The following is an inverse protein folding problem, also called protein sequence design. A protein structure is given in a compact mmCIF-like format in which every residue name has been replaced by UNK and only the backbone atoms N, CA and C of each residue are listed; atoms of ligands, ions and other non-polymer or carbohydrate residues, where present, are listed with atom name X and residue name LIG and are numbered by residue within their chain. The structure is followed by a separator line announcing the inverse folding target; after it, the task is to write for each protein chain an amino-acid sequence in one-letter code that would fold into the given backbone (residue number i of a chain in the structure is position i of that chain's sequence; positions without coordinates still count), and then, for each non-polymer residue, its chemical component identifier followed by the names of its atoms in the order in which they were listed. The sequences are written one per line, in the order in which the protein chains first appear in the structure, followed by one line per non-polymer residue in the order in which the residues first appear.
data_IF_179497838950
#
_entry.id   IF_179497838950
#
_cell.length_a   1.000
_cell.length_b   1.000
_cell.length_c   1.000
_cell.angle_alpha   90.00
_cell.angle_beta   90.00
_cell.angle_gamma   90.00
#
_symmetry.space_group_name_H-M   'P 1'
#
loop_
_entity.id
_entity.type
_entity.pdbx_description
1 polymer ?
#
# COMPACT_ATOMS: atom_id res chain seq x y z
N UNK A 1 11.16 56.17 34.32
CA UNK A 1 11.10 55.03 34.27
C UNK A 1 11.78 53.68 33.54
N UNK A 2 12.44 53.55 33.78
CA UNK A 2 13.18 52.28 33.23
C UNK A 2 12.84 51.25 33.93
N UNK A 3 12.27 50.06 33.15
CA UNK A 3 11.49 48.68 33.55
C UNK A 3 12.83 48.13 33.93
N UNK A 4 13.38 48.13 34.92
CA UNK A 4 15.02 46.94 35.44
C UNK A 4 14.20 45.53 35.07
N UNK A 5 14.87 45.16 34.38
CA UNK A 5 14.64 43.77 33.90
C UNK A 5 15.55 42.88 34.79
N UNK A 6 15.91 43.27 35.86
CA UNK A 6 16.13 42.26 36.92
C UNK A 6 15.10 42.39 37.99
N UNK A 7 13.63 42.79 37.64
CA UNK A 7 13.06 42.15 38.82
C UNK A 7 12.45 40.97 38.21
N UNK A 8 12.91 39.81 39.62
CA UNK A 8 12.66 38.11 39.94
C UNK A 8 11.78 38.08 39.10
N UNK A 9 10.41 38.71 39.07
CA UNK A 9 9.23 38.41 39.08
C UNK A 9 8.45 38.67 37.49
N UNK A 10 9.29 39.55 36.54
CA UNK A 10 9.60 39.84 35.21
C UNK A 10 10.39 39.14 34.39
N UNK A 11 11.28 38.50 35.19
CA UNK A 11 11.98 37.32 34.64
C UNK A 11 11.67 36.05 34.17
N UNK A 12 11.21 35.89 35.55
CA UNK A 12 10.05 34.41 35.71
C UNK A 12 9.17 34.69 34.94
N UNK A 13 8.66 35.65 34.51
CA UNK A 13 7.47 35.62 33.58
C UNK A 13 7.53 35.53 32.51
N UNK A 14 8.96 36.12 31.77
CA UNK A 14 9.52 35.93 30.45
C UNK A 14 10.13 34.09 30.20
N UNK A 15 10.39 34.06 31.58
CA UNK A 15 10.91 32.30 31.22
C UNK A 15 10.16 31.37 31.44
N UNK A 16 8.75 31.69 31.47
CA UNK A 16 7.72 30.82 32.01
C UNK A 16 6.85 31.01 30.40
N UNK A 17 6.36 32.09 29.93
CA UNK A 17 6.17 32.77 28.80
C UNK A 17 7.02 31.50 27.64
N UNK A 18 8.41 31.72 27.62
CA UNK A 18 9.30 31.25 26.48
C UNK A 18 9.06 29.38 26.35
N UNK A 19 8.90 28.97 27.76
CA UNK A 19 9.16 27.35 28.36
C UNK A 19 7.40 26.98 27.84
N UNK A 20 6.03 27.92 27.96
CA UNK A 20 4.87 28.01 27.32
C UNK A 20 4.91 27.57 25.86
N UNK A 21 5.63 28.47 25.42
CA UNK A 21 5.56 28.43 24.06
C UNK A 21 6.33 27.67 23.21
N UNK A 22 7.61 27.09 23.75
CA UNK A 22 8.11 25.95 23.31
C UNK A 22 7.54 24.55 23.43
N UNK A 23 7.15 24.45 25.35
CA UNK A 23 6.10 23.12 24.72
C UNK A 23 4.89 23.32 23.95
N UNK A 24 4.45 24.02 23.74
CA UNK A 24 3.11 24.49 22.44
C UNK A 24 3.24 23.69 20.99
N UNK A 25 4.93 24.52 20.96
CA UNK A 25 5.53 24.11 19.69
C UNK A 25 6.07 22.46 19.40
N UNK A 26 6.63 22.34 20.69
CA UNK A 26 6.63 20.72 20.54
C UNK A 26 5.41 19.99 20.66
N UNK A 27 4.24 20.36 21.54
CA UNK A 27 3.06 19.78 21.14
C UNK A 27 2.39 19.93 19.93
N UNK A 28 2.70 20.72 18.74
CA UNK A 28 1.97 20.66 17.86
C UNK A 28 2.89 20.20 16.39
N UNK A 29 4.54 19.86 16.68
CA UNK A 29 5.26 19.28 16.15
C UNK A 29 4.51 17.67 16.41
N UNK A 30 4.60 17.04 17.94
CA UNK A 30 4.25 16.16 17.90
C UNK A 30 2.91 14.96 17.40
N UNK A 31 1.83 16.11 17.39
CA UNK A 31 0.39 16.13 17.52
C UNK A 31 0.51 15.57 15.79
N UNK A 32 1.27 16.70 14.66
CA UNK A 32 1.38 16.28 13.59
C UNK A 32 1.91 14.77 12.88
N UNK A 33 2.91 14.70 13.81
CA UNK A 33 3.69 13.31 13.75
C UNK A 33 3.02 12.00 13.76
N UNK A 34 2.02 12.27 15.21
CA UNK A 34 1.16 11.33 15.42
C UNK A 34 -0.22 11.05 14.46
N UNK A 35 -0.71 12.60 13.69
CA UNK A 35 -1.69 12.00 12.86
C UNK A 35 -1.09 11.74 12.03
N UNK A 36 -0.14 11.84 11.05
CA UNK A 36 0.37 11.55 10.12
C UNK A 36 1.00 9.65 10.39
N UNK A 37 1.13 9.51 11.62
CA UNK A 37 1.08 7.81 11.81
C UNK A 37 -0.27 6.90 11.78
N UNK A 38 -1.25 7.78 12.53
CA UNK A 38 -2.92 6.96 12.78
C UNK A 38 -3.32 6.96 11.12
N UNK A 39 -2.96 8.10 10.12
CA UNK A 39 -3.58 7.94 8.95
C UNK A 39 -2.76 6.85 8.06
N UNK A 40 -1.74 6.55 8.41
CA UNK A 40 -0.73 5.43 8.03
C UNK A 40 -1.33 3.94 8.46
N UNK A 41 -1.20 3.79 9.92
CA UNK A 41 -2.15 2.64 10.43
C UNK A 41 -3.33 2.37 9.55
N UNK A 42 -4.04 3.45 10.11
CA UNK A 42 -5.34 2.73 9.47
C UNK A 42 -5.08 2.70 7.79
N UNK A 43 -4.23 3.33 7.08
CA UNK A 43 -4.32 2.39 5.36
C UNK A 43 -3.95 1.37 5.66
N UNK A 44 -2.85 0.94 6.39
CA UNK A 44 -1.95 -0.32 6.61
C UNK A 44 -2.75 -1.43 7.27
N UNK A 45 -4.08 -1.14 7.80
CA UNK A 45 -5.50 -1.73 8.21
C UNK A 45 -6.19 -2.31 7.04
N UNK A 46 -6.44 -1.36 6.29
CA UNK A 46 -7.47 -1.33 5.16
C UNK A 46 -7.20 -2.47 4.09
N UNK A 47 -5.64 -2.30 4.04
CA UNK A 47 -4.82 -3.60 3.39
C UNK A 47 -5.20 -4.89 3.90
N UNK A 48 -4.59 -5.24 5.44
CA UNK A 48 -4.70 -6.19 5.82
C UNK A 48 -5.91 -6.67 6.16
N UNK A 49 -6.81 -5.78 6.20
CA UNK A 49 -8.51 -6.35 6.00
C UNK A 49 -8.26 -6.82 4.24
N UNK A 50 -8.25 -6.46 3.44
CA UNK A 50 -8.15 -6.55 2.37
C UNK A 50 -7.47 -7.94 1.72
N UNK A 51 -5.94 -7.96 2.33
CA UNK A 51 -5.43 -9.47 2.13
C UNK A 51 -5.88 -10.61 3.25
N UNK A 52 -6.71 -10.44 3.88
CA UNK A 52 -7.33 -11.33 4.42
C UNK A 52 -8.64 -11.49 4.13
N UNK A 53 -9.07 -10.82 3.13
CA UNK A 53 -10.14 -11.17 2.17
C UNK A 53 -9.74 -11.64 0.71
N UNK A 54 -8.50 -12.09 0.35
CA UNK A 54 -8.05 -12.63 -0.47
C UNK A 54 -7.60 -14.00 0.30
N UNK A 55 -7.02 -13.95 1.61
CA UNK A 55 -6.80 -15.34 1.89
C UNK A 55 -8.16 -15.92 2.12
N UNK A 56 -9.46 -15.49 2.21
CA UNK A 56 -10.48 -16.25 2.53
C UNK A 56 -10.73 -16.75 1.29
N UNK A 57 -10.45 -16.38 -0.02
CA UNK A 57 -11.28 -16.39 -1.87
C UNK A 57 -10.02 -17.73 -1.61
N UNK A 58 -8.62 -17.94 -1.30
CA UNK A 58 -7.68 -19.10 -1.66
C UNK A 58 -8.40 -20.03 -0.25
N UNK A 59 -8.92 -19.72 0.88
CA UNK A 59 -8.95 -21.15 1.64
C UNK A 59 -10.67 -21.21 1.71
N UNK A 60 -11.25 -20.84 0.73
CA UNK A 60 -12.99 -21.06 0.74
C UNK A 60 -13.08 -20.55 -0.70
N UNK A 61 -12.68 -21.58 -1.88
CA UNK A 61 -12.33 -21.47 -3.12
C UNK A 61 -13.89 -21.59 -4.14
N UNK A 62 -15.11 -22.35 -3.11
CA UNK A 62 -16.28 -21.74 -3.51
C UNK A 62 -16.86 -20.26 -3.85
N UNK A 63 -16.44 -19.63 -2.91
CA UNK A 63 -16.26 -17.98 -3.31
C UNK A 63 -16.00 -17.54 -4.33
N UNK A 64 -14.77 -18.04 -5.04
CA UNK A 64 -14.57 -17.44 -6.22
C UNK A 64 -15.25 -17.37 -7.40
N UNK A 65 -17.01 -18.31 -7.45
CA UNK A 65 -17.68 -18.16 -8.04
C UNK A 65 -18.28 -16.56 -8.10
N UNK A 66 -18.44 -16.06 -7.14
CA UNK A 66 -18.52 -13.96 -7.19
C UNK A 66 -17.61 -13.88 -8.16
N UNK A 67 -16.32 -14.12 -8.29
CA UNK A 67 -15.82 -13.11 -9.35
C UNK A 67 -16.24 -13.79 -10.42
N UNK A 68 -16.83 -14.71 -10.52
CA UNK A 68 -17.25 -14.92 -12.12
C UNK A 68 -18.23 -14.26 -12.48
N UNK A 69 -19.51 -13.87 -11.32
CA UNK A 69 -20.68 -13.49 -11.39
C UNK A 69 -20.25 -12.15 -11.85
N UNK A 70 -19.05 -11.35 -10.92
CA UNK A 70 -18.81 -9.76 -11.25
C UNK A 70 -18.34 -10.00 -12.55
N UNK A 71 -17.10 -10.82 -13.08
CA UNK A 71 -17.16 -10.46 -14.31
C UNK A 71 -18.06 -10.99 -15.65
N UNK A 72 -19.00 -11.62 -15.31
CA UNK A 72 -19.90 -11.89 -15.97
C UNK A 72 -21.40 -10.52 -15.99
N UNK A 73 -21.21 -9.91 -14.91
CA UNK A 73 -21.64 -8.61 -14.48
C UNK A 73 -21.10 -7.31 -15.65
N UNK A 74 -19.60 -7.05 -14.83
CA UNK A 74 -18.89 -6.40 -16.29
C UNK A 74 -18.65 -6.64 -17.56
N UNK A 75 -18.89 -7.63 -18.09
CA UNK A 75 -19.14 -8.26 -19.39
C UNK A 75 -20.36 -9.08 -19.92
N UNK A 76 -21.32 -8.72 -20.21
CA UNK A 76 -22.49 -9.43 -19.95
C UNK A 76 -22.11 -10.25 -21.24
N UNK A 77 -21.81 -9.90 -23.00
CA UNK A 77 -21.43 -10.54 -24.14
C UNK A 77 -19.88 -11.47 -23.75
N UNK A 78 -19.63 -11.84 -22.61
CA UNK A 78 -18.06 -12.24 -22.65
C UNK A 78 -18.44 -14.04 -22.83
N UNK A 79 -18.29 -15.14 -24.04
CA UNK A 79 -18.18 -16.02 -24.22
C UNK A 79 -16.94 -16.73 -23.50
N UNK A 80 -16.21 -16.32 -22.67
CA UNK A 80 -15.27 -16.81 -22.05
C UNK A 80 -16.08 -18.46 -21.33
N UNK A 81 -15.30 -19.31 -21.75
CA UNK A 81 -15.41 -20.40 -21.02
C UNK A 81 -15.59 -20.23 -19.38
N UNK A 82 -16.23 -20.69 -18.36
CA UNK A 82 -15.66 -20.40 -16.78
C UNK A 82 -14.36 -21.63 -16.52
N UNK A 83 -13.62 -20.21 -15.63
CA UNK A 83 -12.57 -21.23 -15.44
C UNK A 83 -12.80 -22.32 -14.76
N UNK A 84 -11.40 -23.31 -14.75
CA UNK A 84 -11.47 -23.98 -14.00
C UNK A 84 -10.98 -24.08 -12.29
N UNK A 85 -11.61 -24.74 -11.04
CA UNK A 85 -11.97 -24.57 -9.86
C UNK A 85 -10.23 -24.04 -9.62
N UNK A 86 -9.25 -24.95 -10.22
CA UNK A 86 -7.92 -25.08 -10.04
C UNK A 86 -7.17 -23.44 -10.35
N UNK A 87 -7.68 -22.96 -11.88
CA UNK A 87 -7.11 -21.67 -12.25
C UNK A 87 -8.22 -20.35 -11.71
N UNK A 88 -9.07 -20.36 -11.00
CA UNK A 88 -9.23 -19.92 -9.69
C UNK A 88 -8.45 -19.26 -9.32
N UNK A 89 -8.46 -20.64 -8.28
CA UNK A 89 -7.50 -20.93 -6.95
C UNK A 89 -5.88 -20.23 -7.29
N UNK A 90 -5.51 -20.41 -8.60
CA UNK A 90 -4.37 -20.10 -8.62
C UNK A 90 -4.63 -18.41 -9.06
N UNK A 91 -5.45 -17.94 -9.94
CA UNK A 91 -5.68 -16.70 -10.12
C UNK A 91 -5.80 -15.61 -8.65
N UNK A 92 -6.25 -16.14 -7.76
CA UNK A 92 -6.80 -15.59 -6.83
C UNK A 92 -5.47 -15.20 -5.62
N UNK A 93 -4.63 -16.42 -5.36
CA UNK A 93 -3.28 -16.46 -5.23
C UNK A 93 -2.81 -15.28 -5.68
N UNK A 94 -2.27 -15.19 -7.52
CA UNK A 94 -1.87 -14.07 -7.80
C UNK A 94 -2.42 -12.68 -7.51
N UNK A 95 -3.86 -12.44 -7.32
CA UNK A 95 -3.62 -11.33 -6.47
C UNK A 95 -3.80 -11.00 -5.41
N UNK A 96 -3.69 -11.91 -4.36
CA UNK A 96 -3.27 -11.65 -3.12
C UNK A 96 -1.48 -11.50 -3.23
N UNK A 97 -1.07 -11.86 -3.92
CA UNK A 97 0.75 -11.82 -4.13
C UNK A 97 0.59 -10.23 -4.91
N UNK A 98 -0.16 -9.69 -5.66
CA UNK A 98 -0.23 -8.80 -6.76
C UNK A 98 -0.56 -7.39 -5.51
N UNK A 99 -1.08 -7.70 -4.89
CA UNK A 99 -1.35 -7.01 -3.41
C UNK A 99 -0.48 -6.84 -2.30
N UNK A 100 0.29 -8.05 -1.96
CA UNK A 100 1.71 -7.96 -1.39
C UNK A 100 2.46 -6.57 -2.08
N UNK A 101 2.62 -6.79 -3.31
CA UNK A 101 3.87 -6.50 -4.14
C UNK A 101 3.41 -4.66 -4.35
N UNK A 102 2.18 -4.42 -4.26
CA UNK A 102 1.60 -3.17 -4.09
C UNK A 102 1.78 -2.68 -2.94
N UNK A 103 1.96 -2.94 -1.58
CA UNK A 103 2.15 -2.71 -0.32
C UNK A 103 3.65 -2.13 0.02
N UNK A 104 4.48 -3.38 -0.50
CA UNK A 104 5.64 -3.21 -0.32
C UNK A 104 6.66 -2.62 -1.31
N UNK A 105 6.02 -2.22 -2.55
CA UNK A 105 6.47 -0.53 -3.59
C UNK A 105 5.81 0.34 -2.67
N UNK A 106 4.94 0.76 -2.23
CA UNK A 106 4.59 1.51 -1.28
C UNK A 106 5.24 1.99 -0.29
N UNK A 107 5.87 1.05 0.56
CA UNK A 107 6.27 1.26 1.59
C UNK A 107 7.73 1.98 1.62
N UNK A 108 8.63 0.80 0.22
CA UNK A 108 9.68 1.53 -0.43
C UNK A 108 9.62 3.35 -1.22
N UNK A 109 8.81 3.27 -1.54
CA UNK A 109 8.33 4.50 -1.65
C UNK A 109 8.36 5.64 -1.01
N UNK A 110 7.68 5.30 0.36
CA UNK A 110 7.63 6.18 1.59
C UNK A 110 8.91 6.08 2.19
N UNK A 111 9.93 5.54 1.71
CA UNK A 111 11.22 4.99 2.52
C UNK A 111 11.22 4.93 3.75
N UNK A 112 10.29 3.88 4.08
CA UNK A 112 10.27 3.20 5.35
C UNK A 112 10.62 1.70 5.26
N UNK A 113 10.84 1.05 4.33
CA UNK A 113 11.84 0.08 3.65
C UNK A 113 13.22 1.16 2.79
N UNK A 114 14.57 0.09 2.81
CA UNK A 114 15.49 0.61 1.95
C UNK A 114 15.76 -0.29 0.68
N UNK A 115 16.84 0.36 -0.15
CA UNK A 115 17.12 -0.16 -0.99
C UNK A 115 17.35 -1.63 -1.21
N UNK A 116 17.86 -1.74 -0.31
CA UNK A 116 18.59 -3.38 -0.51
C UNK A 116 17.29 -4.38 -0.16
N UNK A 117 16.03 -4.38 0.67
CA UNK A 117 15.07 -4.73 1.06
C UNK A 117 14.31 -4.81 -0.40
N UNK A 118 14.13 -3.56 -0.90
CA UNK A 118 13.16 -3.39 -1.99
C UNK A 118 13.81 -4.51 -3.16
N UNK A 119 15.15 -4.36 -3.00
CA UNK A 119 15.89 -4.82 -4.59
C UNK A 119 15.35 -6.74 -4.05
N UNK A 120 15.48 -7.10 -2.88
CA UNK A 120 15.18 -8.40 -2.60
C UNK A 120 13.50 -8.76 -3.41
N UNK A 121 12.38 -8.00 -2.64
CA UNK A 121 11.01 -8.09 -2.91
C UNK A 121 10.82 -7.56 -4.54
N UNK A 122 12.19 -7.26 -5.16
CA UNK A 122 11.94 -6.33 -6.87
C UNK A 122 12.12 -8.35 -7.91
N UNK A 123 13.03 -8.70 -6.82
CA UNK A 123 13.70 -9.71 -7.75
C UNK A 123 12.92 -11.25 -7.68
N UNK A 124 11.76 -10.96 -6.01
CA UNK A 124 10.68 -11.81 -6.20
C UNK A 124 9.54 -11.72 -7.12
N UNK A 125 9.07 -10.12 -7.34
CA UNK A 125 8.12 -10.02 -7.95
C UNK A 125 8.78 -10.05 -9.51
N UNK A 126 9.68 -10.14 -9.88
CA UNK A 126 10.42 -10.07 -11.58
C UNK A 126 10.07 -11.82 -11.77
N UNK A 127 9.82 -12.70 -10.78
CA UNK A 127 10.20 -13.96 -10.87
C UNK A 127 8.73 -14.58 -11.19
N UNK A 128 7.66 -14.12 -10.21
CA UNK A 128 6.53 -14.07 -10.27
C UNK A 128 5.60 -13.37 -11.59
N UNK A 129 6.50 -12.41 -12.23
CA UNK A 129 5.89 -11.59 -12.89
C UNK A 129 6.43 -12.93 -14.31
N UNK A 130 7.21 -13.94 -14.53
CA UNK A 130 7.29 -14.60 -15.37
C UNK A 130 5.83 -15.33 -15.70
N UNK A 131 5.10 -16.22 -14.88
CA UNK A 131 3.92 -16.35 -14.90
C UNK A 131 2.43 -15.88 -15.59
N UNK A 132 2.15 -16.74 -16.74
CA UNK A 132 1.08 -16.21 -17.42
C UNK A 132 0.35 -15.54 -16.95
N UNK A 133 -0.51 -15.69 -15.83
CA UNK A 133 -1.43 -15.49 -14.85
C UNK A 133 -1.39 -14.30 -14.62
N UNK A 134 0.27 -14.00 -13.93
CA UNK A 134 0.68 -13.19 -13.17
C UNK A 134 0.22 -11.31 -14.40
N UNK A 135 0.50 -12.00 -15.49
CA UNK A 135 0.05 -10.64 -16.38
C UNK A 135 -1.24 -10.63 -16.95
N UNK A 136 -2.38 -11.69 -16.73
CA UNK A 136 -3.60 -11.45 -16.89
C UNK A 136 -4.27 -10.68 -15.64
N UNK A 137 -3.82 -10.77 -14.50
CA UNK A 137 -4.01 -9.92 -13.46
C UNK A 137 -3.80 -8.90 -13.10
N UNK A 138 -2.29 -8.07 -14.03
CA UNK A 138 -2.02 -7.30 -14.03
C UNK A 138 -2.97 -6.41 -15.32
N UNK A 139 -3.16 -6.98 -16.36
CA UNK A 139 -4.70 -6.12 -17.25
C UNK A 139 -5.78 -6.03 -16.31
N UNK A 140 -6.10 -6.90 -15.85
CA UNK A 140 -7.08 -7.04 -15.06
C UNK A 140 -7.61 -6.36 -14.08
N UNK A 141 -6.26 -5.44 -13.68
CA UNK A 141 -6.27 -4.91 -12.10
C UNK A 141 -6.29 -3.19 -12.62
N UNK A 142 -6.42 -3.02 -14.05
CA UNK A 142 -6.68 -1.41 -13.63
C UNK A 142 -7.33 -0.72 -13.04
N UNK A 143 -7.04 0.28 -12.51
CA UNK A 143 -7.85 0.83 -11.47
C UNK A 143 -8.21 0.97 -10.34
N UNK A 144 -7.96 -0.35 -9.66
CA UNK A 144 -8.11 -1.06 -8.74
C UNK A 144 -6.36 -0.91 -7.81
N UNK A 145 -5.36 -0.29 -8.40
CA UNK A 145 -4.25 -0.28 -7.77
C UNK A 145 -3.85 1.36 -7.68
N UNK A 146 -2.65 1.30 -6.98
CA UNK A 146 -1.74 2.48 -7.10
C UNK A 146 -0.95 2.68 -8.53
N UNK A 147 -0.90 3.20 -8.90
CA UNK A 147 -0.75 4.36 -10.37
C UNK A 147 0.93 3.91 -10.98
N UNK A 148 1.84 4.50 -9.61
CA UNK A 148 3.05 4.57 -9.81
C UNK A 148 3.16 2.61 -9.70
N UNK A 149 2.45 1.78 -8.80
CA UNK A 149 2.64 0.50 -8.74
C UNK A 149 2.96 -0.24 -10.16
N UNK A 150 1.39 -0.08 -10.83
CA UNK A 150 0.75 -0.53 -11.79
C UNK A 150 2.05 -0.25 -13.09
N UNK A 151 2.26 1.12 -13.36
CA UNK A 151 3.13 1.80 -13.83
C UNK A 151 5.02 0.80 -14.11
N UNK A 152 5.13 0.62 -12.48
CA UNK A 152 6.30 -0.17 -12.63
C UNK A 152 6.30 -1.52 -12.96
N UNK A 153 4.97 -2.72 -12.96
CA UNK A 153 5.14 -3.66 -12.90
C UNK A 153 5.01 -4.07 -14.56
N UNK A 154 4.04 -2.68 -15.51
CA UNK A 154 4.19 -2.71 -16.71
C UNK A 154 5.72 -2.93 -17.56
N UNK A 155 6.31 -1.79 -16.84
CA UNK A 155 7.87 -1.98 -17.21
C UNK A 155 8.85 -3.39 -16.95
N UNK A 156 8.29 -4.09 -15.89
CA UNK A 156 9.05 -5.45 -15.68
C UNK A 156 8.48 -6.07 -16.83
N UNK A 157 7.18 -6.36 -17.27
CA UNK A 157 6.07 -7.17 -18.51
C UNK A 157 6.79 -6.61 -19.71
N UNK A 158 6.96 -5.30 -19.53
CA UNK A 158 7.18 -5.04 -21.02
C UNK A 158 9.19 -5.56 -21.52
N UNK A 159 9.72 -5.52 -20.43
CA UNK A 159 11.29 -5.89 -20.72
C UNK A 159 11.20 -6.86 -20.28
N UNK A 160 10.75 -8.23 -19.97
CA UNK A 160 10.26 -9.53 -20.15
C UNK A 160 9.74 -10.08 -21.84
N UNK A 161 8.99 -9.27 -22.70
CA UNK A 161 8.77 -9.15 -23.59
C UNK A 161 9.95 -9.00 -24.49
N UNK A 162 10.56 -8.26 -24.56
CA UNK A 162 11.91 -8.13 -25.03
C UNK A 162 12.95 -8.86 -25.24
N UNK A 163 12.96 -9.53 -23.74
CA UNK A 163 14.51 -11.02 -23.79
C UNK A 163 13.68 -11.75 -24.28
N UNK A 164 12.60 -12.52 -24.40
CA UNK A 164 12.37 -14.14 -24.70
C UNK A 164 11.85 -13.76 -26.51
#
# INVERSE_FOLDING_TARGET
MTVEITDPVVLSTIVQTAVLTLTLLIFAMSFRTQNKANKEAAYQKVLDDFTDAFKMLVDKPELNKLQDEMARIASPDSNAAPRSPEDRAVRSYFLLLYTLFERTHLLYRKKWINEDTWGQWSAFLETVAKHPMFREVHQGSEGMYDKPFLDYVSNILNTQQKTG
#
